data_IF_233036745354
#
_entry.id   IF_233036745354
#
_cell.length_a   1.000
_cell.length_b   1.000
_cell.length_c   1.000
_cell.angle_alpha   90.00
_cell.angle_beta   90.00
_cell.angle_gamma   90.00
#
_symmetry.space_group_name_H-M   'P 1'
#
loop_
_entity.id
_entity.type
_entity.pdbx_description
1 polymer ?
#
# COMPACT_ATOMS: atom_id res chain seq x y z
N UNK A 1 -12.00 -1.45 23.54
CA UNK A 1 -11.44 -0.32 23.53
C UNK A 1 -10.02 -0.74 23.98
N UNK A 2 -8.53 -0.66 23.61
CA UNK A 2 -7.22 -0.92 24.48
C UNK A 2 -7.20 0.59 25.60
N UNK A 3 -6.40 0.33 26.48
CA UNK A 3 -6.13 0.90 27.54
C UNK A 3 -5.06 2.14 26.60
N UNK A 4 -4.31 1.74 25.73
CA UNK A 4 -3.74 2.33 25.27
C UNK A 4 -4.38 3.65 24.10
N UNK A 5 -5.62 3.24 23.64
CA UNK A 5 -6.71 4.02 22.92
C UNK A 5 -7.28 4.83 23.40
N UNK A 6 -7.47 3.94 24.77
CA UNK A 6 -8.46 5.68 26.13
C UNK A 6 -7.36 6.68 26.18
N UNK A 7 -6.24 6.05 26.14
CA UNK A 7 -4.67 6.96 26.62
C UNK A 7 -4.96 8.58 25.52
N UNK A 8 -4.53 7.43 24.77
CA UNK A 8 -4.38 8.70 23.56
C UNK A 8 -5.31 9.56 23.17
N UNK A 9 -6.75 9.28 23.19
CA UNK A 9 -8.13 9.95 23.13
C UNK A 9 -8.34 11.01 24.02
N UNK A 10 -7.60 11.17 25.40
CA UNK A 10 -7.85 11.83 26.39
C UNK A 10 -6.40 12.48 26.37
N UNK A 11 -5.35 12.47 25.05
CA UNK A 11 -4.37 13.40 25.29
C UNK A 11 -4.23 14.21 24.52
N UNK A 12 -4.01 15.85 25.04
CA UNK A 12 -3.98 16.97 24.14
C UNK A 12 -2.82 16.39 22.66
N UNK A 13 -3.62 16.91 21.70
CA UNK A 13 -3.17 17.18 20.64
C UNK A 13 -1.92 17.72 20.10
N UNK A 14 -0.90 18.66 21.41
CA UNK A 14 0.46 19.15 21.33
C UNK A 14 1.16 18.14 21.73
N UNK A 15 0.50 17.09 22.89
CA UNK A 15 1.63 16.10 23.58
C UNK A 15 1.67 15.44 22.47
N UNK A 16 0.34 14.30 21.96
CA UNK A 16 0.85 13.71 20.68
C UNK A 16 1.41 14.21 19.47
N UNK A 17 1.59 15.12 19.36
CA UNK A 17 2.78 16.03 18.08
C UNK A 17 3.97 16.26 18.60
N UNK A 18 4.10 16.52 19.72
CA UNK A 18 5.51 16.28 20.49
C UNK A 18 6.05 14.91 20.26
N UNK A 19 4.93 13.70 20.84
CA UNK A 19 6.25 12.53 21.12
C UNK A 19 6.04 12.28 19.78
N UNK A 20 5.29 12.27 18.57
CA UNK A 20 5.76 11.81 17.43
C UNK A 20 6.90 12.72 16.96
N UNK A 21 6.87 13.68 16.52
CA UNK A 21 8.55 14.49 16.07
C UNK A 21 9.48 14.14 17.53
N UNK A 22 9.32 13.70 18.25
CA UNK A 22 10.54 12.96 19.73
C UNK A 22 10.72 11.67 19.15
N UNK A 23 9.86 10.87 18.77
CA UNK A 23 10.38 9.79 17.71
C UNK A 23 10.78 9.54 16.68
N UNK A 24 10.46 10.76 15.68
CA UNK A 24 10.96 10.66 14.64
C UNK A 24 12.51 11.33 14.55
N UNK A 25 12.61 12.30 15.39
CA UNK A 25 14.15 12.91 15.92
C UNK A 25 15.24 11.54 16.56
N UNK A 26 14.47 11.02 17.16
CA UNK A 26 15.41 9.76 17.80
C UNK A 26 15.76 8.76 16.89
N UNK A 27 14.67 8.62 15.86
CA UNK A 27 14.88 7.69 14.30
C UNK A 27 15.89 8.29 13.97
N UNK A 28 16.06 9.60 13.54
CA UNK A 28 16.51 10.00 12.72
C UNK A 28 18.02 10.10 12.74
N UNK A 29 18.55 10.57 14.32
CA UNK A 29 19.59 10.36 14.88
C UNK A 29 20.80 8.77 14.63
N UNK A 30 19.85 7.61 15.11
CA UNK A 30 19.52 6.44 15.10
C UNK A 30 20.00 5.98 13.36
N UNK A 31 19.79 6.88 12.07
CA UNK A 31 19.90 6.61 10.84
C UNK A 31 20.81 7.40 10.76
N UNK A 32 21.14 8.59 11.26
CA UNK A 32 22.44 9.13 10.85
C UNK A 32 23.98 8.45 11.58
N UNK A 33 23.82 7.86 12.48
CA UNK A 33 24.85 6.96 13.39
C UNK A 33 25.32 6.05 12.69
N UNK A 34 24.12 5.49 11.77
CA UNK A 34 24.40 3.78 11.04
C UNK A 34 25.29 4.53 9.68
N UNK A 35 24.63 5.59 9.43
CA UNK A 35 25.94 5.86 8.47
C UNK A 35 26.84 7.12 8.45
N UNK A 36 27.24 7.27 9.83
CA UNK A 36 28.21 7.91 10.04
C UNK A 36 29.64 6.59 10.48
N UNK A 37 28.87 5.76 10.98
CA UNK A 37 29.57 4.20 11.44
C UNK A 37 29.96 3.21 10.30
N UNK A 38 29.71 3.56 8.95
CA UNK A 38 29.56 2.74 7.76
C UNK A 38 28.55 1.73 7.39
N UNK A 39 28.06 1.68 8.24
CA UNK A 39 25.98 0.47 7.84
C UNK A 39 25.15 1.36 7.67
N UNK A 40 25.68 1.77 6.52
CA UNK A 40 24.38 2.09 5.21
C UNK A 40 24.39 0.79 4.52
N UNK A 41 23.08 0.55 4.08
CA UNK A 41 22.66 -0.39 3.36
C UNK A 41 23.25 0.16 2.42
N UNK A 42 23.09 -0.93 1.00
CA UNK A 42 23.62 -0.37 -0.45
C UNK A 42 22.37 -1.16 -1.40
N UNK A 43 22.76 -0.95 -2.44
CA UNK A 43 21.61 -1.60 -3.20
C UNK A 43 21.70 -3.11 -3.07
N UNK A 44 23.15 -3.63 -3.30
CA UNK A 44 23.46 -5.02 -3.39
C UNK A 44 23.05 -5.45 -2.19
N UNK A 45 23.38 -5.26 -0.58
CA UNK A 45 22.66 -5.54 0.10
C UNK A 45 21.42 -6.16 0.64
N UNK A 46 20.54 -4.83 -0.13
CA UNK A 46 19.05 -5.26 -0.44
C UNK A 46 18.85 -6.25 -1.46
N UNK A 47 19.56 -6.39 -2.77
CA UNK A 47 19.29 -7.15 -3.39
C UNK A 47 19.33 -8.50 -2.84
N UNK A 48 20.51 -8.74 -2.30
CA UNK A 48 21.08 -10.47 -1.91
C UNK A 48 19.60 -10.46 -0.63
N UNK A 49 19.26 -9.51 -0.04
CA UNK A 49 17.77 -10.05 0.85
C UNK A 49 16.67 -10.38 -0.12
N UNK A 50 16.07 -9.36 -1.29
CA UNK A 50 15.02 -10.09 -1.81
C UNK A 50 15.40 -11.04 -2.77
N UNK A 51 16.66 -11.68 -2.97
CA UNK A 51 17.14 -12.78 -3.85
C UNK A 51 16.81 -14.01 -2.86
N UNK A 52 17.25 -13.91 -1.80
CA UNK A 52 17.23 -14.97 -0.48
C UNK A 52 15.78 -15.10 0.26
N UNK A 53 14.95 -14.54 0.42
CA UNK A 53 13.64 -14.42 0.50
C UNK A 53 12.57 -15.00 -1.05
N UNK A 54 13.77 -14.87 -1.77
CA UNK A 54 12.63 -15.73 -3.64
C UNK A 54 12.32 -14.76 -4.35
N UNK A 55 12.65 -13.78 -4.31
CA UNK A 55 12.17 -12.75 -5.08
C UNK A 55 13.15 -13.29 -6.70
N UNK A 56 13.13 -13.06 -7.41
CA UNK A 56 13.17 -13.91 -9.01
C UNK A 56 13.40 -12.55 -9.88
N UNK A 57 13.79 -13.11 -10.66
CA UNK A 57 13.69 -12.20 -12.55
C UNK A 57 12.73 -12.53 -13.35
N UNK A 58 11.77 -11.91 -13.76
CA UNK A 58 10.68 -11.67 -14.75
C UNK A 58 9.12 -11.71 -13.31
N UNK A 59 9.54 -11.44 -11.79
CA UNK A 59 8.39 -11.19 -11.24
C UNK A 59 7.81 -9.92 -11.09
N UNK A 60 6.13 -9.59 -10.77
CA UNK A 60 5.30 -8.55 -10.60
C UNK A 60 5.63 -8.54 -9.16
N UNK A 61 6.10 -7.41 -8.78
CA UNK A 61 5.74 -7.19 -7.11
C UNK A 61 5.39 -5.64 -6.83
N UNK A 62 4.33 -5.80 -5.99
CA UNK A 62 3.83 -4.70 -5.91
C UNK A 62 4.25 -4.60 -4.54
N UNK A 63 4.84 -3.33 -4.03
CA UNK A 63 5.23 -3.03 -2.96
C UNK A 63 4.91 -1.95 -1.84
N UNK A 64 4.49 -1.97 -0.68
CA UNK A 64 4.31 -0.57 0.51
C UNK A 64 5.55 -1.02 1.12
N UNK A 65 5.67 0.53 2.29
CA UNK A 65 6.74 0.65 2.22
C UNK A 65 7.01 1.55 3.32
N UNK A 66 8.16 1.85 4.36
CA UNK A 66 8.40 2.51 5.25
C UNK A 66 9.76 2.43 5.43
N UNK A 67 10.60 3.80 4.57
CA UNK A 67 12.06 4.08 4.23
C UNK A 67 12.37 4.12 6.00
N UNK A 68 12.35 4.51 6.74
CA UNK A 68 12.46 4.69 7.87
C UNK A 68 12.75 3.46 9.02
N UNK A 69 11.91 2.39 8.52
CA UNK A 69 12.20 1.33 9.17
C UNK A 69 12.77 0.34 8.49
N UNK A 70 13.53 0.29 7.04
CA UNK A 70 14.46 -0.57 6.43
C UNK A 70 15.90 -0.29 7.18
N UNK A 71 16.08 1.17 7.29
CA UNK A 71 17.50 1.56 7.66
C UNK A 71 18.18 2.50 6.81
N UNK A 72 19.55 2.91 7.59
CA UNK A 72 20.03 3.86 6.52
C UNK A 72 20.31 3.57 5.42
N UNK A 73 19.56 4.44 4.17
CA UNK A 73 19.73 3.30 3.02
C UNK A 73 21.17 4.34 2.25
N UNK A 74 21.96 4.23 1.34
CA UNK A 74 23.33 4.93 1.12
C UNK A 74 23.11 5.96 0.62
N UNK A 75 22.07 5.95 -0.57
CA UNK A 75 21.65 7.16 -1.76
C UNK A 75 20.26 7.31 -1.22
N UNK A 76 19.63 7.07 -0.20
CA UNK A 76 18.10 6.87 -0.07
C UNK A 76 17.35 6.18 -0.47
N UNK A 77 16.20 6.53 -1.29
CA UNK A 77 15.00 6.20 -1.92
C UNK A 77 15.60 5.02 -2.75
N UNK A 78 16.62 5.99 -3.97
CA UNK A 78 17.08 4.72 -4.64
C UNK A 78 17.67 3.52 -4.64
N UNK A 79 18.68 3.49 -3.29
CA UNK A 79 18.88 2.40 -3.39
C UNK A 79 18.20 1.22 -3.20
N UNK A 80 16.92 1.73 -2.56
CA UNK A 80 16.16 0.48 -2.45
C UNK A 80 15.28 0.30 -3.96
N UNK A 81 14.90 1.39 -4.61
CA UNK A 81 14.43 1.02 -5.93
C UNK A 81 15.30 0.41 -6.71
N UNK A 82 16.29 0.47 -7.02
CA UNK A 82 17.64 -0.04 -7.58
C UNK A 82 17.56 -1.55 -7.46
N UNK A 83 17.48 -1.88 -6.00
CA UNK A 83 17.91 -3.37 -6.16
C UNK A 83 16.35 -3.83 -6.15
N UNK A 84 15.42 -3.43 -5.86
CA UNK A 84 13.89 -4.22 -6.02
C UNK A 84 14.44 -3.96 -8.02
N UNK A 85 14.27 -3.45 -8.86
CA UNK A 85 14.35 -3.20 -10.50
C UNK A 85 15.54 -4.05 -10.76
N UNK A 86 16.78 -4.66 -10.14
CA UNK A 86 17.55 -5.41 -10.17
C UNK A 86 17.70 -6.82 -9.65
N UNK A 87 16.77 -7.46 -9.12
CA UNK A 87 15.97 -8.15 -8.49
C UNK A 87 15.01 -8.97 -9.42
N UNK A 88 14.15 -8.04 -10.19
CA UNK A 88 13.04 -8.64 -11.11
C UNK A 88 13.64 -8.44 -12.28
N UNK A 89 14.92 -7.86 -12.79
CA UNK A 89 15.06 -7.45 -14.07
C UNK A 89 13.95 -6.94 -15.04
N UNK A 90 15.18 -6.51 -16.31
CA UNK A 90 14.17 -6.46 -17.74
C UNK A 90 12.85 -6.89 -17.61
N UNK A 91 12.24 -8.19 -17.74
CA UNK A 91 11.00 -8.80 -17.65
C UNK A 91 10.57 -8.77 -16.67
N UNK A 92 10.71 -8.02 -15.59
CA UNK A 92 10.00 -7.65 -14.13
C UNK A 92 9.09 -6.59 -14.17
N UNK A 93 8.38 -6.73 -13.54
CA UNK A 93 7.06 -5.53 -13.24
C UNK A 93 7.11 -5.31 -11.60
N UNK A 94 7.19 -3.70 -11.61
CA UNK A 94 7.72 -2.82 -9.55
C UNK A 94 6.24 -2.40 -10.05
N UNK A 95 5.18 -2.34 -9.08
CA UNK A 95 4.48 -1.57 -8.60
C UNK A 95 4.42 -0.79 -7.61
N UNK A 96 3.62 0.29 -7.18
CA UNK A 96 3.83 0.83 -5.70
C UNK A 96 2.19 1.61 -5.85
N UNK A 97 1.84 2.00 -4.47
CA UNK A 97 0.73 2.16 -4.56
C UNK A 97 1.41 4.41 -4.16
N UNK A 98 1.18 4.96 -5.01
CA UNK A 98 1.47 6.57 -5.24
C UNK A 98 0.47 7.41 -4.41
N UNK A 99 -0.81 7.04 -3.83
CA UNK A 99 -1.96 7.70 -3.00
C UNK A 99 -1.55 9.00 -2.32
N UNK A 100 -2.19 10.30 -3.05
CA UNK A 100 -1.89 11.73 -2.84
C UNK A 100 -2.26 11.71 -1.87
N UNK A 101 -2.99 11.01 -1.12
CA UNK A 101 -3.85 11.53 0.17
C UNK A 101 -3.26 10.34 1.46
N UNK A 102 -2.75 11.18 2.39
CA UNK A 102 -2.92 10.91 4.19
C UNK A 102 -3.40 10.92 5.00
N UNK A 103 -4.96 10.86 4.28
CA UNK A 103 -5.43 10.44 5.54
C UNK A 103 -7.17 9.77 4.84
N UNK A 104 -8.10 9.96 5.46
CA UNK A 104 -9.35 9.10 5.03
C UNK A 104 -9.71 10.11 3.46
N UNK A 105 -10.01 9.10 2.38
CA UNK A 105 -10.33 9.17 1.16
C UNK A 105 -11.41 10.20 0.96
N UNK A 106 -12.36 10.13 1.89
CA UNK A 106 -13.50 11.16 2.02
C UNK A 106 -13.29 12.16 2.49
N UNK A 107 -12.05 12.75 3.16
CA UNK A 107 -11.75 14.00 3.67
C UNK A 107 -10.87 14.94 2.26
N UNK A 108 -9.68 13.27 2.01
CA UNK A 108 -9.31 14.08 0.84
C UNK A 108 -9.94 14.62 -0.38
N UNK A 109 -11.07 13.78 -1.12
CA UNK A 109 -11.58 13.72 -2.21
C UNK A 109 -12.80 15.83 -2.12
N UNK A 110 -13.04 15.58 -0.92
CA UNK A 110 -13.69 16.98 -0.19
C UNK A 110 -13.03 18.16 -0.30
N UNK A 111 -11.60 17.81 -0.31
CA UNK A 111 -11.16 19.33 0.01
C UNK A 111 -9.40 19.01 -1.16
N UNK A 112 -9.90 18.68 -2.19
CA UNK A 112 -9.18 18.34 -3.26
C UNK A 112 -9.67 18.92 -4.39
N UNK A 113 -9.24 19.72 -5.31
CA UNK A 113 -10.18 20.31 -6.36
C UNK A 113 -9.65 19.29 -7.67
N UNK A 114 -8.91 18.99 -7.84
CA UNK A 114 -8.45 18.00 -8.60
C UNK A 114 -7.21 16.60 -8.88
N UNK A 115 -7.23 15.82 -9.38
CA UNK A 115 -5.76 14.65 -9.46
C UNK A 115 -5.33 14.81 -10.70
N UNK A 116 -3.99 15.31 -10.24
CA UNK A 116 -3.25 15.36 -11.86
C UNK A 116 -1.96 13.93 -11.75
N UNK A 117 -2.48 13.39 -13.04
CA UNK A 117 -1.42 11.88 -12.73
C UNK A 117 -0.01 12.06 -12.18
N UNK A 118 0.44 13.03 -13.48
CA UNK A 118 2.32 13.76 -13.04
C UNK A 118 2.44 14.52 -12.13
N UNK A 119 1.45 15.22 -11.87
CA UNK A 119 1.92 16.16 -10.59
C UNK A 119 1.82 15.89 -8.92
N UNK A 120 0.52 15.36 -8.99
CA UNK A 120 -0.32 15.00 -7.80
C UNK A 120 1.23 14.05 -6.86
N UNK A 121 1.53 14.73 -5.41
CA UNK A 121 2.43 14.19 -4.68
C UNK A 121 1.96 12.99 -4.62
N UNK A 122 3.12 11.97 -4.36
CA UNK A 122 2.71 10.62 -3.21
C UNK A 122 3.06 11.14 -2.04
N UNK A 123 1.75 10.85 -1.07
CA UNK A 123 1.68 10.54 0.52
C UNK A 123 1.88 9.74 1.03
N UNK A 124 2.33 8.67 0.34
CA UNK A 124 2.40 7.00 0.96
C UNK A 124 3.79 6.86 1.32
N UNK A 125 4.82 7.59 1.20
CA UNK A 125 6.43 7.84 1.52
C UNK A 125 7.80 8.35 0.53
N UNK A 126 8.45 8.65 1.11
CA UNK A 126 9.56 9.08 -0.01
C UNK A 126 10.19 7.92 -0.62
N UNK A 127 9.80 6.54 -0.93
CA UNK A 127 10.28 6.12 -1.76
C UNK A 127 9.39 5.64 -2.72
N UNK A 128 7.71 5.99 -2.53
CA UNK A 128 6.72 6.13 -3.28
C UNK A 128 6.66 7.24 -4.32
N UNK A 129 7.31 8.40 -3.61
CA UNK A 129 7.26 9.67 -4.28
C UNK A 129 8.33 9.27 -5.53
N UNK A 130 9.80 9.04 -4.86
CA UNK A 130 10.93 8.99 -5.64
C UNK A 130 10.62 7.73 -7.07
N UNK A 131 9.99 6.65 -6.76
CA UNK A 131 9.45 6.06 -7.82
C UNK A 131 8.55 6.75 -8.64
N UNK A 132 7.53 6.89 -8.10
CA UNK A 132 6.51 8.11 -9.07
C UNK A 132 7.38 9.26 -10.19
N UNK A 133 8.14 9.72 -9.43
CA UNK A 133 8.85 10.46 -10.28
C UNK A 133 10.25 10.37 -10.85
N UNK A 134 10.10 9.05 -11.50
CA UNK A 134 11.03 8.23 -12.31
C UNK A 134 11.02 8.51 -13.79
N UNK A 135 11.42 9.02 -14.95
CA UNK A 135 11.11 8.84 -16.27
C UNK A 135 10.63 7.98 -16.63
N UNK A 136 10.56 6.70 -16.23
CA UNK A 136 9.85 5.24 -16.99
C UNK A 136 8.40 5.06 -15.82
N UNK A 137 8.34 5.68 -14.82
CA UNK A 137 7.04 5.41 -14.28
C UNK A 137 5.96 5.85 -14.76
N UNK A 138 5.00 4.69 -15.32
CA UNK A 138 3.91 5.37 -15.53
C UNK A 138 2.93 4.96 -13.95
N UNK A 139 2.12 5.94 -14.34
CA UNK A 139 0.73 5.91 -13.15
C UNK A 139 -0.69 5.88 -13.49
N UNK A 140 -1.39 5.29 -12.95
CA UNK A 140 -3.05 5.11 -13.14
C UNK A 140 -3.72 5.81 -12.59
N UNK A 141 -4.67 6.09 -13.33
CA UNK A 141 -5.63 7.77 -13.29
C UNK A 141 -7.21 7.52 -12.04
N UNK A 142 -6.71 6.71 -11.18
CA UNK A 142 -7.58 6.53 -9.75
C UNK A 142 -7.51 7.87 -9.02
N UNK A 143 -8.75 8.85 -8.76
CA UNK A 143 -7.80 10.35 -8.12
C UNK A 143 -7.77 10.22 -6.42
N UNK A 144 -8.23 8.37 -5.90
CA UNK A 144 -7.77 8.29 -5.13
C UNK A 144 -6.81 7.53 -4.26
N UNK A 145 -6.84 6.31 -5.23
CA UNK A 145 -5.35 5.11 -5.06
C UNK A 145 -4.95 4.91 -6.54
N UNK A 146 -4.16 5.79 -6.71
CA UNK A 146 -3.31 5.43 -8.12
C UNK A 146 -2.02 4.78 -7.72
N UNK A 147 -1.74 3.59 -8.60
CA UNK A 147 -0.56 3.27 -8.68
C UNK A 147 0.63 3.38 -9.65
N UNK A 148 1.76 3.61 -9.35
CA UNK A 148 2.83 3.46 -10.48
C UNK A 148 3.26 2.57 -10.85
N UNK A 149 3.99 1.98 -12.49
CA UNK A 149 4.43 0.79 -12.71
C UNK A 149 5.34 0.94 -13.40
N UNK A 150 6.17 0.18 -13.19
CA UNK A 150 7.89 0.41 -14.01
C UNK A 150 7.79 -1.10 -14.54
N UNK A 151 8.02 -1.58 -15.63
CA UNK A 151 8.11 -2.70 -16.18
C UNK A 151 7.60 -3.17 -17.48
N UNK A 152 7.45 -4.31 -18.46
CA UNK A 152 6.88 -4.87 -19.68
C UNK A 152 5.46 -4.53 -19.87
N UNK A 153 4.78 -4.75 -18.51
CA UNK A 153 3.36 -5.06 -18.40
C UNK A 153 2.80 -3.40 -17.81
N UNK A 154 3.57 -2.80 -17.59
CA UNK A 154 3.00 -1.35 -16.50
C UNK A 154 1.79 -0.85 -17.17
N UNK A 155 1.86 -0.85 -19.04
CA UNK A 155 0.49 -0.17 -19.09
C UNK A 155 -0.82 -1.24 -18.80
N UNK A 156 -0.59 -2.44 -18.84
CA UNK A 156 -1.66 -3.55 -18.57
C UNK A 156 -2.41 -3.98 -16.87
N UNK A 157 -1.55 -3.09 -16.69
CA UNK A 157 -1.98 -3.08 -14.67
C UNK A 157 -2.95 -1.59 -14.33
N UNK A 158 -2.13 -0.44 -15.12
CA UNK A 158 -2.62 0.84 -14.72
C UNK A 158 -3.38 1.81 -15.50
N UNK A 159 -3.88 0.92 -16.74
CA UNK A 159 -4.51 1.38 -18.21
C UNK A 159 -6.30 1.32 -17.58
N UNK A 160 -6.56 0.68 -17.24
CA UNK A 160 -7.85 0.32 -17.21
C UNK A 160 -8.72 0.83 -15.63
N UNK A 161 -7.50 1.44 -14.89
CA UNK A 161 -7.85 1.88 -13.65
C UNK A 161 -8.61 3.21 -13.39
N UNK A 162 -8.38 3.77 -14.86
CA UNK A 162 -9.56 5.27 -15.15
C UNK A 162 -10.92 4.74 -15.09
N UNK A 163 -11.93 5.85 -14.67
CA UNK A 163 -12.76 6.17 -14.64
C UNK A 163 -13.27 4.45 -14.04
N UNK A 164 -12.88 3.58 -13.08
CA UNK A 164 -13.21 2.56 -12.37
C UNK A 164 -14.54 3.73 -11.32
N UNK A 165 -15.80 3.11 -10.40
CA UNK A 165 -16.26 3.76 -9.48
C UNK A 165 -15.53 3.29 -8.59
N UNK A 166 -15.11 1.93 -8.01
CA UNK A 166 -14.25 2.01 -6.87
C UNK A 166 -12.92 1.73 -7.12
N UNK A 167 -11.83 1.83 -6.30
CA UNK A 167 -10.31 1.73 -6.63
C UNK A 167 -9.97 -0.34 -6.73
N UNK A 168 -10.26 -0.81 -5.99
CA UNK A 168 -10.27 -2.52 -5.85
C UNK A 168 -10.72 -3.07 -6.58
N UNK A 169 -11.72 -2.83 -7.81
CA UNK A 169 -12.01 -3.77 -8.41
C UNK A 169 -11.34 -4.93 -9.38
N UNK A 170 -11.95 -5.12 -10.57
CA UNK A 170 -10.75 -6.43 -11.15
C UNK A 170 -10.08 -5.59 -12.25
N UNK A 171 -10.67 -4.21 -12.50
CA UNK A 171 -9.86 -3.56 -13.04
C UNK A 171 -8.76 -2.45 -13.06
N UNK A 172 -8.35 -2.97 -11.61
CA UNK A 172 -7.85 -2.35 -10.22
C UNK A 172 -6.49 -3.09 -10.57
N UNK A 173 -5.05 -2.36 -10.10
CA UNK A 173 -3.86 -2.87 -10.35
C UNK A 173 -3.63 -3.80 -9.34
N UNK A 174 -4.02 -3.49 -8.33
CA UNK A 174 -4.53 -4.30 -6.69
C UNK A 174 -4.86 -5.80 -7.16
N UNK A 175 -6.24 -5.61 -8.36
CA UNK A 175 -6.59 -6.99 -8.65
C UNK A 175 -5.83 -7.79 -9.41
N UNK A 176 -4.92 -7.13 -10.66
CA UNK A 176 -4.46 -7.82 -11.47
C UNK A 176 -3.04 -7.82 -11.13
N UNK A 177 -2.42 -7.65 -10.19
CA UNK A 177 -0.93 -8.09 -9.42
C UNK A 177 -1.57 -9.43 -8.77
N UNK A 178 -2.84 -9.63 -8.40
CA UNK A 178 -3.09 -11.13 -7.99
C UNK A 178 -3.80 -11.97 -9.35
N UNK A 179 -4.05 -11.85 -10.29
CA UNK A 179 -4.61 -12.80 -11.92
C UNK A 179 -3.16 -13.12 -11.88
N UNK A 180 -1.95 -12.21 -12.03
CA UNK A 180 -0.89 -12.24 -12.69
C UNK A 180 0.53 -13.07 -12.10
N UNK A 181 -0.25 -13.82 -10.76
CA UNK A 181 0.36 -14.32 -9.96
C UNK A 181 1.59 -13.77 -9.43
N UNK A 182 1.57 -12.30 -9.18
CA UNK A 182 2.63 -11.26 -8.52
C UNK A 182 2.57 -11.85 -6.90
N UNK A 183 3.42 -10.89 -6.26
CA UNK A 183 3.35 -10.90 -5.14
C UNK A 183 3.81 -9.54 -4.49
N UNK A 184 3.19 -9.73 -3.12
CA UNK A 184 3.38 -8.47 -2.40
C UNK A 184 4.12 -8.07 -1.41
N UNK A 185 4.98 -6.97 -0.87
CA UNK A 185 5.83 -6.78 -0.46
C UNK A 185 5.20 -5.83 0.57
N UNK A 186 5.26 -6.08 2.55
CA UNK A 186 5.11 -4.77 2.91
C UNK A 186 6.25 -4.42 3.88
N UNK A 187 7.09 -3.61 3.12
CA UNK A 187 8.89 -3.73 3.95
C UNK A 187 8.42 -2.46 5.14
N UNK A 188 8.45 -2.88 6.24
CA UNK A 188 8.63 -2.42 7.51
C UNK A 188 7.09 -1.45 7.48
N UNK A 189 5.88 -2.31 7.06
CA UNK A 189 5.06 -2.01 7.56
C UNK A 189 4.22 -2.88 7.55
N UNK A 190 2.88 -2.96 7.97
CA UNK A 190 2.08 -4.33 8.23
C UNK A 190 0.80 -4.10 7.42
N UNK A 191 -0.54 -4.80 7.33
CA UNK A 191 -2.10 -4.82 6.86
C UNK A 191 -2.79 -3.66 7.57
N UNK A 192 -2.53 -3.39 8.91
CA UNK A 192 -3.13 -1.97 9.50
C UNK A 192 -2.81 -0.91 8.83
N UNK A 193 -1.45 -0.94 8.30
CA UNK A 193 -1.25 0.44 7.80
C UNK A 193 -0.88 0.85 6.14
N UNK A 194 -1.13 -0.48 5.74
CA UNK A 194 -0.63 -0.24 4.22
C UNK A 194 -1.48 -1.39 3.21
N UNK A 195 -2.18 -2.19 4.04
CA UNK A 195 -3.00 -3.56 3.65
C UNK A 195 -3.82 -3.41 2.46
N UNK A 196 -3.65 -2.05 1.21
CA UNK A 196 -4.53 -1.64 0.39
C UNK A 196 -5.14 -2.95 -0.59
N UNK A 197 -4.29 -4.12 -0.68
CA UNK A 197 -5.06 -5.22 -1.41
C UNK A 197 -5.93 -5.96 -0.71
N UNK A 198 -6.67 -5.66 0.89
CA UNK A 198 -7.12 -6.51 1.81
C UNK A 198 -8.61 -5.64 0.98
N UNK A 199 -8.76 -4.56 0.06
CA UNK A 199 -9.75 -4.48 -0.14
C UNK A 199 -10.63 -4.69 -1.52
N UNK A 200 -9.60 -5.33 -2.00
CA UNK A 200 -9.85 -6.31 -3.25
C UNK A 200 -11.00 -7.08 -2.97
N UNK A 201 -11.08 -7.99 -1.75
CA UNK A 201 -12.63 -8.47 -1.34
C UNK A 201 -13.72 -7.75 -1.26
N UNK A 202 -13.39 -6.48 -0.69
CA UNK A 202 -15.18 -5.39 -0.81
C UNK A 202 -15.61 -5.40 -2.27
N UNK A 203 -14.40 -5.06 -2.84
CA UNK A 203 -15.51 -4.88 -4.80
C UNK A 203 -15.27 -6.67 -5.26
N UNK A 204 -14.80 -7.60 -4.83
CA UNK A 204 -15.24 -8.68 -5.60
C UNK A 204 -16.40 -9.45 -5.23
N UNK A 205 -17.04 -8.83 -4.10
CA UNK A 205 -17.96 -9.76 -3.81
C UNK A 205 -19.53 -8.49 -3.85
N UNK A 206 -20.24 -9.09 -5.05
CA UNK A 206 -21.66 -7.85 -5.26
C UNK A 206 -22.09 -7.42 -4.32
N UNK A 207 -22.98 -8.38 -2.81
CA UNK A 207 -23.47 -8.51 -1.85
C UNK A 207 -22.37 -8.13 -0.94
N UNK A 208 -21.47 -7.13 -0.88
CA UNK A 208 -20.18 -7.67 0.58
C UNK A 208 -21.24 -7.01 1.70
N UNK A 209 -21.04 -7.70 2.74
CA UNK A 209 -21.92 -7.66 4.14
C UNK A 209 -22.16 -6.45 5.19
N UNK A 210 -20.79 -5.55 4.48
CA UNK A 210 -20.85 -4.33 5.06
C UNK A 210 -21.00 -3.11 4.21
N UNK A 211 -22.02 -1.98 4.65
CA UNK A 211 -21.74 -1.10 3.50
C UNK A 211 -20.21 0.32 3.61
N UNK A 212 -19.63 -0.75 3.19
CA UNK A 212 -17.76 -0.41 3.23
C UNK A 212 -17.80 1.08 2.85
N UNK A 213 -18.24 1.25 1.84
CA UNK A 213 -18.58 3.24 0.74
C UNK A 213 -19.41 4.17 1.09
N UNK A 214 -18.73 5.42 1.05
CA UNK A 214 -19.92 5.96 1.66
C UNK A 214 -20.85 6.26 0.36
N UNK A 215 -22.56 6.89 1.16
CA UNK A 215 -23.54 6.72 0.32
C UNK A 215 -23.14 7.59 -0.98
N UNK A 216 -22.59 8.88 -0.80
CA UNK A 216 -22.54 9.37 -1.77
C UNK A 216 -21.37 8.90 -2.47
N UNK A 217 -21.98 9.15 -4.09
CA UNK A 217 -20.93 9.78 -5.30
C UNK A 217 -20.24 10.56 -5.16
N UNK A 218 -18.75 10.78 -5.34
CA UNK A 218 -17.86 11.80 -5.20
C UNK A 218 -17.41 11.80 -6.81
N UNK A 219 -17.76 13.30 -7.23
CA UNK A 219 -16.74 13.75 -8.71
C UNK A 219 -15.72 14.49 -8.56
N UNK A 220 -14.61 14.06 -9.36
CA UNK A 220 -13.58 14.80 -9.39
C UNK A 220 -12.94 15.33 -10.55
N UNK A 221 -12.19 16.36 -10.45
CA UNK A 221 -11.40 16.00 -11.85
C UNK A 221 -10.30 15.34 -12.06
N UNK A 222 -9.96 14.76 -12.70
CA UNK A 222 -8.57 14.26 -13.49
C UNK A 222 -8.04 14.70 -14.66
N UNK A 223 -6.72 15.22 -14.39
CA UNK A 223 -5.69 15.58 -15.04
C UNK A 223 -4.89 14.47 -15.37
N UNK A 224 -5.13 13.67 -17.16
CA UNK A 224 -4.17 12.93 -18.01
C UNK A 224 -2.66 13.03 -17.81
N UNK A 225 -2.09 12.29 -18.42
CA UNK A 225 -0.34 12.81 -18.76
C UNK A 225 0.00 13.56 -20.14
N UNK A 226 -1.74 13.61 -20.86
CA UNK A 226 -1.37 14.58 -21.71
C UNK A 226 -2.06 16.11 -21.57
N UNK A 227 -2.05 16.25 -20.02
CA UNK A 227 -2.98 17.64 -19.81
C UNK A 227 -4.54 17.13 -19.42
N UNK A 228 -4.97 16.46 -20.29
CA UNK A 228 -6.55 16.32 -20.56
C UNK A 228 -7.52 16.49 -19.47
N UNK A 229 -8.54 16.98 -19.40
CA UNK A 229 -9.03 17.05 -17.88
C UNK A 229 -10.57 16.42 -18.63
N UNK A 230 -10.30 15.45 -17.43
CA UNK A 230 -11.96 14.10 -17.56
C UNK A 230 -12.73 14.02 -15.39
N UNK A 231 -14.24 14.74 -15.71
CA UNK A 231 -14.73 14.69 -14.85
C UNK A 231 -15.01 12.90 -13.90
N UNK A 232 -14.43 12.29 -13.24
CA UNK A 232 -14.30 11.23 -12.97
C UNK A 232 -15.51 10.87 -12.08
N UNK A 233 -16.33 9.63 -11.75
CA UNK A 233 -17.09 9.39 -10.27
C UNK A 233 -16.16 8.81 -9.81
N UNK A 234 -16.26 8.43 -8.49
CA UNK A 234 -15.98 7.49 -7.32
C UNK A 234 -16.10 7.19 -6.16
N UNK A 235 -16.58 6.09 -5.72
CA UNK A 235 -16.68 5.84 -4.26
C UNK A 235 -15.71 6.07 -3.50
N UNK A 236 -15.76 6.07 -2.22
CA UNK A 236 -14.85 6.42 -0.99
C UNK A 236 -15.26 5.48 0.31
N UNK A 237 -14.09 5.02 0.84
CA UNK A 237 -14.45 4.31 1.71
C UNK A 237 -15.18 5.41 2.99
N UNK A 238 -16.13 4.90 3.67
CA UNK A 238 -17.19 5.48 4.83
C UNK A 238 -15.88 5.15 5.92
N UNK A 239 -15.20 6.61 6.86
CA UNK A 239 -14.68 6.49 7.84
C UNK A 239 -15.33 5.56 9.41
N UNK A 240 -16.87 5.84 9.21
CA UNK A 240 -17.47 5.34 9.90
C UNK A 240 -16.65 3.46 10.41
N UNK A 241 -16.89 2.57 8.90
CA UNK A 241 -16.22 1.49 8.52
C UNK A 241 -14.80 1.76 8.61
N UNK A 242 -14.19 2.20 8.39
CA UNK A 242 -12.39 2.38 7.75
C UNK A 242 -11.86 2.31 9.42
N UNK A 243 -12.34 3.33 10.35
CA UNK A 243 -11.83 2.63 11.71
C UNK A 243 -11.80 1.63 12.60
N UNK A 244 -12.59 0.64 11.92
CA UNK A 244 -13.48 -0.81 12.48
C UNK A 244 -12.70 -1.82 12.07
N UNK A 245 -11.44 -1.52 11.38
CA UNK A 245 -10.35 -2.64 10.51
C UNK A 245 -9.39 -3.04 11.27
N UNK A 246 -9.23 -4.37 11.37
CA UNK A 246 -8.28 -4.98 12.37
C UNK A 246 -7.36 -5.92 11.21
N UNK A 247 -6.53 -5.31 10.28
CA UNK A 247 -6.10 -5.87 9.03
C UNK A 247 -5.14 -7.21 9.79
N UNK A 248 -4.63 -6.23 10.59
CA UNK A 248 -3.06 -7.28 11.16
C UNK A 248 -3.73 -8.49 11.43
N UNK A 249 -5.30 -8.62 12.42
CA UNK A 249 -5.68 -9.61 13.10
C UNK A 249 -6.15 -10.85 11.47
N UNK A 250 -5.79 -10.37 10.71
CA UNK A 250 -6.01 -12.22 9.21
C UNK A 250 -4.18 -12.46 9.07
N UNK A 251 -3.45 -11.52 9.62
CA UNK A 251 -2.30 -12.30 9.04
C UNK A 251 -2.23 -13.80 9.65
N UNK A 252 -2.64 -14.71 10.73
CA UNK A 252 -2.44 -15.79 10.86
C UNK A 252 -3.38 -16.60 10.15
N UNK A 253 -4.57 -16.31 9.80
CA UNK A 253 -5.06 -16.46 8.59
C UNK A 253 -4.10 -17.38 7.10
N UNK A 254 -3.44 -15.48 7.28
CA UNK A 254 -2.63 -15.95 5.82
C UNK A 254 -1.34 -16.90 5.80
N UNK A 255 -0.73 -16.90 6.88
CA UNK A 255 0.60 -18.15 7.20
C UNK A 255 -0.29 -19.31 7.07
N UNK A 256 -1.16 -19.49 8.42
CA UNK A 256 -1.82 -20.75 7.64
C UNK A 256 -2.38 -21.33 6.64
N UNK A 257 -2.60 -20.43 6.00
CA UNK A 257 -2.66 -20.87 4.25
C UNK A 257 -1.73 -20.89 3.55
N UNK A 258 -0.51 -20.46 3.76
CA UNK A 258 1.45 -20.34 3.47
C UNK A 258 0.75 -19.50 2.11
N UNK A 259 -0.10 -18.38 2.49
CA UNK A 259 0.08 -17.54 1.24
C UNK A 259 0.81 -16.68 1.65
N UNK A 260 1.47 -15.99 2.78
CA UNK A 260 2.01 -15.15 3.68
C UNK A 260 3.34 -15.74 4.35
N UNK A 261 4.28 -15.05 4.27
CA UNK A 261 5.47 -15.08 5.42
C UNK A 261 6.15 -13.91 5.84
N UNK A 262 6.59 -14.23 7.18
CA UNK A 262 7.48 -13.32 7.60
C UNK A 262 9.13 -13.31 7.55
N UNK A 263 9.49 -12.02 6.60
CA UNK A 263 10.95 -12.37 6.11
C UNK A 263 11.86 -10.70 6.46
N UNK A 264 12.94 -10.19 6.50
CA UNK A 264 13.64 -9.46 6.78
C UNK A 264 13.99 -8.33 5.56
N UNK A 265 14.03 -7.36 5.70
CA UNK A 265 14.76 -6.10 4.61
C UNK A 265 15.62 -5.61 5.05
N UNK A 266 16.62 -5.21 5.08
CA UNK A 266 17.71 -4.69 6.15
C UNK A 266 17.10 -5.25 7.59
N UNK A 267 16.57 -3.61 8.16
CA UNK A 267 16.03 -3.83 9.91
C UNK A 267 14.68 -4.01 9.84
N UNK A 268 13.79 -3.53 8.55
CA UNK A 268 12.52 -3.99 8.60
C UNK A 268 11.96 -5.22 8.37
N UNK A 269 10.93 -5.82 9.41
CA UNK A 269 10.25 -6.89 9.16
C UNK A 269 9.17 -6.52 8.00
N UNK A 270 9.02 -7.67 7.17
CA UNK A 270 8.43 -7.57 5.79
C UNK A 270 7.33 -8.88 5.82
N UNK A 271 6.13 -8.26 5.20
CA UNK A 271 5.89 -9.66 4.70
C UNK A 271 5.51 -9.77 3.38
N UNK A 272 5.92 -10.99 3.02
CA UNK A 272 6.15 -11.62 1.47
C UNK A 272 4.67 -12.18 0.89
N UNK A 273 4.13 -11.58 0.37
CA UNK A 273 2.74 -12.77 0.24
C UNK A 273 2.53 -12.82 -1.38
N UNK A 274 2.09 -13.63 -1.75
CA UNK A 274 1.35 -14.66 -2.67
C UNK A 274 0.08 -13.65 -3.27
N UNK A 275 0.36 -12.98 -4.17
CA UNK A 275 -1.10 -12.06 -4.36
C UNK A 275 -2.10 -12.97 -4.58
N UNK A 276 -2.24 -13.95 -5.16
CA UNK A 276 -3.57 -14.68 -5.74
C UNK A 276 -4.26 -15.31 -4.51
N UNK A 277 -3.06 -16.55 -4.07
CA UNK A 277 -3.33 -16.97 -2.47
C UNK A 277 -3.51 -16.27 -2.07
N UNK A 278 -3.55 -14.98 -1.20
CA UNK A 278 -3.88 -13.66 -0.22
C UNK A 278 -5.29 -13.45 -0.55
N UNK A 279 -5.71 -12.97 -2.03
CA UNK A 279 -6.97 -13.03 -2.28
C UNK A 279 -7.97 -14.08 -2.08
N UNK A 280 -7.42 -14.91 -3.10
CA UNK A 280 -8.11 -16.72 -3.15
C UNK A 280 -9.00 -16.36 -1.04
N UNK A 281 -7.95 -16.38 -0.50
CA UNK A 281 -8.14 -17.39 1.10
C UNK A 281 -9.12 -15.97 1.81
N UNK A 282 -8.69 -14.49 1.61
CA UNK A 282 -10.21 -13.48 1.53
C UNK A 282 -11.34 -14.38 1.29
N UNK A 283 -11.34 -14.28 0.06
CA UNK A 283 -12.90 -15.00 -0.75
C UNK A 283 -13.29 -16.27 0.10
N UNK A 284 -12.49 -17.32 0.17
CA UNK A 284 -12.38 -18.39 1.28
C UNK A 284 -13.12 -18.36 2.75
N UNK A 285 -12.54 -17.52 3.20
CA UNK A 285 -12.40 -17.07 4.62
C UNK A 285 -14.03 -16.19 4.49
N UNK A 286 -14.18 -15.36 3.83
CA UNK A 286 -15.38 -14.50 3.80
C UNK A 286 -16.87 -15.52 3.87
N UNK A 287 -16.82 -16.31 2.51
CA UNK A 287 -17.73 -17.26 2.30
C UNK A 287 -17.83 -18.47 3.05
N UNK A 288 -17.04 -19.12 4.03
CA UNK A 288 -17.30 -19.99 4.58
C UNK A 288 -17.40 -19.53 6.19
N UNK A 289 -16.73 -18.82 6.56
CA UNK A 289 -16.49 -18.12 8.11
C UNK A 289 -17.18 -16.94 8.67
N UNK A 290 -17.59 -16.06 7.48
CA UNK A 290 -17.99 -14.25 7.37
C UNK A 290 -16.51 -13.98 7.79
N UNK A 291 -15.12 -14.17 7.34
CA UNK A 291 -13.93 -13.58 8.17
C UNK A 291 -13.85 -12.44 7.06
N UNK A 292 -13.45 -11.04 7.54
CA UNK A 292 -13.03 -10.18 7.23
C UNK A 292 -12.06 -9.21 8.29
N UNK A 293 -11.48 -8.21 7.23
CA UNK A 293 -10.79 -7.27 7.96
C UNK A 293 -11.62 -6.53 9.40
N UNK A 294 -13.01 -6.54 9.23
CA UNK A 294 -13.67 -5.99 10.03
C UNK A 294 -14.37 -7.20 11.22
N UNK A 295 -14.10 -8.29 11.02
CA UNK A 295 -14.84 -9.99 11.51
C UNK A 295 -13.70 -10.53 11.46
N UNK A 296 -12.56 -10.49 12.08
CA UNK A 296 -11.28 -11.39 11.87
C UNK A 296 -11.58 -12.69 12.65
N UNK A 297 -12.33 -13.18 13.43
CA UNK A 297 -12.85 -13.85 13.74
C UNK A 297 -14.58 -14.60 13.00
N UNK A 298 -14.91 -13.87 12.01
CA UNK A 298 -16.37 -14.52 11.56
C UNK A 298 -17.35 -13.94 12.80
N UNK A 299 -17.46 -13.13 13.40
CA UNK A 299 -18.29 -11.88 14.80
C UNK A 299 -19.37 -11.68 13.82
N UNK A 300 -20.45 -10.83 14.46
CA UNK A 300 -20.73 -9.46 13.63
C UNK A 300 -20.25 -8.61 13.90
N UNK A 301 -20.28 -7.71 13.11
CA UNK A 301 -19.61 -6.67 13.36
C UNK A 301 -20.87 -5.59 14.14
N UNK A 302 -20.40 -5.19 15.13
CA UNK A 302 -20.81 -3.52 15.89
C UNK A 302 -20.50 -2.22 15.79
N UNK A 303 -21.58 -2.49 14.81
CA UNK A 303 -21.19 -0.84 14.25
C UNK A 303 -21.47 0.47 15.46
#
# INVERSE_FOLDING_TARGET
MSWKDTLRAITPAYLLSWNRKRKKNKRNKTLQKLAETGQSLTAQTILNDLKRMGIRAGDTLLVHSSLSRIGHLSEGPKTFIDALLSAIGPNGNLLMPTSPNADYQLNYIRNTPFFDVLNSPSKTGKITEYFRALPDSKRSLHPTEPVSAIGPLGDYFIKDHFNQLTPYNKNSPFYKVGEMGGKILYVGVTLDNAGTSLHTLEDAIPDFKYPVYYPEIMEIQVFDELGNAHLVKTKVHDPKYSKLRKCDQLIPHFVAAGVLKQVKIGQANTLLVDAKGFFDTMVKLYNEKGITMYTPNGETLNV
#
